data_IF_697899456372
#
_entry.id   IF_697899456372
#
_cell.length_a   1.000
_cell.length_b   1.000
_cell.length_c   1.000
_cell.angle_alpha   90.00
_cell.angle_beta   90.00
_cell.angle_gamma   90.00
#
_symmetry.space_group_name_H-M   'P 1'
#
loop_
_entity.id
_entity.type
_entity.pdbx_description
1 polymer ?
#
# COMPACT_ATOMS: atom_id res chain seq x y z
N UNK A 1 -16.22 46.23 54.42
CA UNK A 1 -17.06 45.31 53.83
C UNK A 1 -17.21 45.36 52.34
N UNK A 2 -17.08 46.17 51.45
CA UNK A 2 -17.70 46.75 50.27
C UNK A 2 -16.30 45.97 49.06
N UNK A 3 -15.07 45.75 49.74
CA UNK A 3 -13.68 45.67 48.54
C UNK A 3 -13.49 43.97 48.59
N UNK A 4 -14.01 43.11 49.99
CA UNK A 4 -13.84 41.43 50.03
C UNK A 4 -15.17 41.13 48.66
N UNK A 5 -16.23 41.53 48.38
CA UNK A 5 -16.52 41.50 47.68
C UNK A 5 -16.58 41.41 46.23
N UNK A 6 -15.60 42.41 45.77
CA UNK A 6 -14.78 42.46 44.60
C UNK A 6 -14.01 41.55 44.33
N UNK A 7 -13.56 41.26 45.40
CA UNK A 7 -12.36 40.07 45.18
C UNK A 7 -13.07 39.08 45.41
N UNK A 8 -13.87 38.20 45.55
CA UNK A 8 -14.18 36.79 45.54
C UNK A 8 -14.77 36.66 43.87
N UNK A 9 -15.40 37.72 43.56
CA UNK A 9 -15.66 37.71 42.01
C UNK A 9 -14.96 37.89 40.51
N UNK A 10 -13.80 37.58 41.27
CA UNK A 10 -12.41 37.99 40.34
C UNK A 10 -11.63 36.82 40.45
N UNK A 11 -11.97 35.83 41.60
CA UNK A 11 -11.45 34.48 41.65
C UNK A 11 -12.73 33.49 41.38
N UNK A 12 -13.59 33.98 41.48
CA UNK A 12 -14.64 32.98 40.78
C UNK A 12 -14.12 33.09 38.75
N UNK A 13 -13.83 34.32 38.66
CA UNK A 13 -14.21 34.31 37.03
C UNK A 13 -12.37 33.38 36.00
N UNK A 14 -11.33 33.58 37.48
CA UNK A 14 -10.45 33.20 36.76
C UNK A 14 -10.68 31.64 37.30
N UNK A 15 -11.71 31.18 37.89
CA UNK A 15 -11.47 29.62 37.92
C UNK A 15 -12.65 28.93 36.31
N UNK A 16 -13.11 29.87 35.74
CA UNK A 16 -13.87 29.57 34.80
C UNK A 16 -13.17 30.52 33.14
N UNK A 17 -11.85 30.58 33.59
CA UNK A 17 -10.79 30.48 32.17
C UNK A 17 -9.93 30.04 31.85
N UNK A 18 -9.94 28.51 33.30
CA UNK A 18 -8.77 27.81 32.67
C UNK A 18 -9.39 25.92 32.38
N UNK A 19 -10.67 26.51 31.92
CA UNK A 19 -11.34 25.33 31.12
C UNK A 19 -11.64 25.12 29.71
N UNK A 20 -10.93 26.43 29.24
CA UNK A 20 -10.25 25.98 27.67
C UNK A 20 -9.29 25.25 27.03
N UNK A 21 -9.40 24.05 26.14
CA UNK A 21 -8.28 23.17 25.74
C UNK A 21 -8.14 22.06 26.60
N UNK A 22 -9.00 21.26 26.98
CA UNK A 22 -9.15 19.44 26.30
C UNK A 22 -8.94 19.86 25.16
N UNK A 23 -7.46 19.82 24.75
CA UNK A 23 -7.30 19.80 23.59
C UNK A 23 -7.77 18.27 23.24
N UNK A 24 -8.59 18.32 21.77
CA UNK A 24 -9.09 17.89 21.09
C UNK A 24 -8.02 17.18 20.34
N UNK A 25 -6.94 16.07 20.62
CA UNK A 25 -5.93 15.45 19.75
C UNK A 25 -7.09 15.54 18.57
N UNK A 26 -7.21 16.16 17.87
CA UNK A 26 -7.72 15.97 16.22
C UNK A 26 -6.72 14.91 15.85
N UNK A 27 -7.33 13.81 15.64
CA UNK A 27 -7.08 12.39 14.96
C UNK A 27 -6.37 12.89 13.63
N UNK A 28 -5.03 12.45 14.32
CA UNK A 28 -3.94 12.74 12.41
C UNK A 28 -5.12 11.78 10.99
N UNK A 29 -5.44 12.82 9.90
CA UNK A 29 -6.27 12.65 8.98
C UNK A 29 -5.28 11.44 8.11
N UNK A 30 -5.87 10.14 8.30
CA UNK A 30 -5.72 8.88 7.70
C UNK A 30 -4.31 9.10 6.36
N UNK A 31 -4.67 9.91 5.42
CA UNK A 31 -3.78 10.25 4.45
C UNK A 31 -2.72 10.28 4.31
N UNK A 32 -2.46 11.24 5.78
CA UNK A 32 -1.08 12.05 6.02
C UNK A 32 -0.53 11.21 7.03
N UNK A 33 -0.97 10.07 7.64
CA UNK A 33 -0.52 8.92 8.49
C UNK A 33 -0.12 7.86 7.80
N UNK A 34 -0.39 7.86 6.57
CA UNK A 34 0.24 6.72 5.82
C UNK A 34 0.73 7.24 4.76
N UNK A 35 1.48 8.90 4.94
CA UNK A 35 3.10 8.75 3.71
C UNK A 35 3.60 8.80 4.44
N UNK A 36 4.62 8.17 3.40
CA UNK A 36 6.11 7.68 4.09
C UNK A 36 6.71 6.36 3.33
N UNK A 37 7.98 6.02 3.55
CA UNK A 37 8.41 4.35 3.60
C UNK A 37 7.85 3.53 4.06
N UNK A 38 7.29 2.49 3.72
CA UNK A 38 7.14 1.32 4.71
C UNK A 38 7.34 0.16 4.17
N UNK A 39 7.64 -0.74 5.53
CA UNK A 39 8.44 -2.48 5.07
C UNK A 39 7.55 -3.05 5.65
N UNK A 40 6.86 -4.36 4.65
CA UNK A 40 5.91 -5.21 5.77
C UNK A 40 6.71 -6.29 6.15
N UNK A 41 6.52 -6.00 7.24
CA UNK A 41 7.18 -7.04 8.42
C UNK A 41 6.44 -8.46 8.44
N UNK A 42 5.30 -8.34 8.25
CA UNK A 42 4.60 -9.32 8.11
C UNK A 42 2.92 -9.72 7.36
N UNK A 43 2.66 -10.52 6.71
CA UNK A 43 1.45 -11.01 5.96
C UNK A 43 0.76 -12.35 6.65
N UNK A 44 -0.30 -12.26 7.13
CA UNK A 44 -1.33 -13.50 7.38
C UNK A 44 -2.01 -13.44 6.40
N UNK A 45 -2.53 -14.74 5.65
CA UNK A 45 -3.46 -15.37 4.88
C UNK A 45 -4.28 -15.54 5.93
N UNK A 46 -5.56 -15.68 5.49
CA UNK A 46 -7.08 -15.84 5.59
C UNK A 46 -6.93 -17.09 6.92
N UNK A 47 -6.14 -18.50 6.46
CA UNK A 47 -5.76 -19.03 7.34
C UNK A 47 -5.30 -19.01 8.86
N UNK A 48 -4.62 -17.83 9.17
CA UNK A 48 -3.64 -17.22 9.84
C UNK A 48 -2.41 -17.53 10.07
N UNK A 49 -1.83 -18.34 8.67
CA UNK A 49 -0.55 -18.35 8.44
C UNK A 49 0.11 -17.63 7.92
N UNK A 50 1.67 -17.37 8.46
CA UNK A 50 2.94 -16.41 8.07
C UNK A 50 3.10 -16.62 6.74
N UNK A 51 3.08 -15.86 6.01
CA UNK A 51 3.07 -16.01 4.60
C UNK A 51 3.94 -15.12 4.06
N UNK A 52 4.63 -14.45 4.63
CA UNK A 52 5.90 -13.77 4.43
C UNK A 52 6.97 -13.92 3.79
N UNK A 53 7.58 -14.77 3.62
CA UNK A 53 8.65 -15.49 3.39
C UNK A 53 8.27 -16.30 1.68
N UNK A 54 6.68 -16.00 1.42
CA UNK A 54 6.55 -16.50 0.22
C UNK A 54 6.18 -15.13 -0.81
N UNK A 55 6.27 -14.21 -0.05
CA UNK A 55 5.38 -12.91 -1.09
C UNK A 55 6.52 -11.67 -0.78
N UNK A 56 7.58 -11.47 -0.16
CA UNK A 56 8.79 -11.15 0.20
C UNK A 56 10.08 -11.92 -0.45
N UNK A 57 10.62 -11.19 -1.35
CA UNK A 57 11.87 -11.56 -1.90
C UNK A 57 12.70 -9.85 -2.67
N UNK A 58 13.84 -9.66 -1.90
CA UNK A 58 14.27 -10.00 -0.29
C UNK A 58 13.17 -9.38 0.48
N UNK A 59 12.53 -7.85 -0.32
CA UNK A 59 11.83 -7.21 0.73
C UNK A 59 10.90 -6.90 0.13
N UNK A 60 9.39 -6.63 0.80
CA UNK A 60 8.53 -5.40 0.32
C UNK A 60 8.05 -4.75 0.84
N UNK A 61 8.36 -3.07 -0.01
CA UNK A 61 8.36 -1.88 0.57
C UNK A 61 7.58 -0.90 -0.63
N UNK A 62 6.48 -0.53 0.18
CA UNK A 62 5.91 1.09 -0.74
C UNK A 62 6.51 1.99 0.01
N UNK A 63 6.57 2.80 -1.56
CA UNK A 63 6.43 4.71 -0.43
C UNK A 63 5.04 5.48 -0.87
N UNK A 64 4.51 5.81 -0.24
CA UNK A 64 3.04 6.46 -0.38
C UNK A 64 3.85 7.75 -0.33
N UNK A 65 3.30 8.24 -1.48
CA UNK A 65 3.62 9.92 -1.74
C UNK A 65 2.45 11.01 -1.49
N UNK A 66 2.50 12.11 -1.11
CA UNK A 66 1.45 13.05 -0.82
C UNK A 66 0.90 13.23 -2.02
N UNK A 67 1.12 12.85 -3.28
CA UNK A 67 0.54 13.32 -4.33
C UNK A 67 -0.49 12.29 -4.88
N UNK A 68 -0.78 10.97 -3.77
CA UNK A 68 -1.50 9.79 -4.13
C UNK A 68 -0.35 8.66 -4.91
N UNK A 69 0.95 8.58 -5.37
CA UNK A 69 1.69 8.02 -6.07
C UNK A 69 2.28 6.87 -4.85
N UNK A 70 2.21 5.31 -5.62
CA UNK A 70 2.70 4.38 -4.91
C UNK A 70 4.24 4.16 -5.64
N UNK A 71 5.10 4.16 -4.82
CA UNK A 71 6.36 3.32 -5.94
C UNK A 71 6.85 2.17 -4.52
N UNK A 72 6.86 0.94 -5.57
CA UNK A 72 7.12 -0.38 -4.20
C UNK A 72 7.63 -1.73 -4.78
N UNK A 73 7.96 -2.70 -3.73
CA UNK A 73 8.40 -3.79 -4.78
C UNK A 73 7.46 -4.82 -3.76
N UNK A 74 6.22 -4.15 -4.00
CA UNK A 74 4.75 -5.44 -3.90
C UNK A 74 5.16 -6.29 -4.81
N UNK A 75 5.15 -6.78 -6.00
CA UNK A 75 4.53 -7.06 -7.13
C UNK A 75 4.44 -8.65 -6.54
N UNK A 76 5.18 -9.02 -6.22
CA UNK A 76 5.16 -10.61 -5.45
C UNK A 76 3.07 -10.43 -4.88
N UNK A 77 3.59 -9.78 -3.65
CA UNK A 77 2.03 -9.66 -2.87
C UNK A 77 1.17 -9.25 -3.88
N UNK A 78 1.16 -8.45 -4.64
CA UNK A 78 -0.01 -8.14 -5.36
C UNK A 78 0.15 -9.48 -6.38
N UNK A 79 0.00 -10.02 -6.52
CA UNK A 79 0.71 -11.39 -7.64
C UNK A 79 -0.30 -12.26 -6.35
N UNK A 80 0.31 -12.91 -5.54
CA UNK A 80 -0.12 -13.51 -4.40
C UNK A 80 -1.55 -13.38 -4.17
N UNK A 81 -1.93 -11.88 -4.25
CA UNK A 81 -3.30 -11.66 -3.95
C UNK A 81 -4.36 -11.44 -5.04
N UNK A 82 -4.18 -11.51 -6.46
CA UNK A 82 -4.68 -11.37 -7.61
C UNK A 82 -5.20 -13.19 -7.85
N UNK A 83 -3.65 -13.82 -7.66
CA UNK A 83 -3.82 -15.29 -8.32
C UNK A 83 -3.92 -16.01 -7.53
N UNK A 84 -3.43 -15.98 -6.34
CA UNK A 84 -3.34 -17.14 -5.43
C UNK A 84 -2.47 -17.76 -4.98
N UNK A 85 -1.92 -18.63 -4.59
CA UNK A 85 -0.79 -19.79 -4.57
C UNK A 85 -0.57 -20.77 -5.71
N UNK A 86 0.16 -21.03 -6.28
CA UNK A 86 0.38 -21.46 -7.23
C UNK A 86 2.25 -21.81 -7.56
N UNK A 87 2.98 -22.42 -7.74
CA UNK A 87 4.21 -22.40 -8.12
C UNK A 87 4.32 -21.61 -9.31
N UNK A 88 3.81 -21.34 -10.26
CA UNK A 88 3.99 -20.46 -11.34
C UNK A 88 4.13 -19.31 -11.26
N UNK A 89 3.05 -18.56 -10.63
CA UNK A 89 3.19 -17.42 -9.96
C UNK A 89 4.23 -16.81 -8.35
N UNK A 90 4.13 -18.27 -7.71
CA UNK A 90 5.71 -17.66 -6.95
C UNK A 90 6.91 -17.76 -7.54
N UNK A 91 7.49 -18.50 -9.19
CA UNK A 91 8.73 -18.69 -9.57
C UNK A 91 8.63 -17.08 -10.57
N UNK A 92 7.67 -16.78 -10.93
CA UNK A 92 7.53 -16.04 -11.67
C UNK A 92 7.82 -14.60 -10.99
N UNK A 93 7.21 -14.18 -9.96
CA UNK A 93 6.59 -12.86 -9.29
C UNK A 93 8.51 -12.88 -8.71
N UNK A 94 9.23 -14.16 -8.30
CA UNK A 94 10.47 -13.58 -7.96
C UNK A 94 11.36 -13.36 -8.82
N UNK A 95 11.11 -14.13 -10.05
CA UNK A 95 11.68 -13.84 -11.26
C UNK A 95 11.77 -12.03 -11.63
N UNK A 96 10.69 -11.80 -11.78
CA UNK A 96 10.45 -10.12 -12.17
C UNK A 96 10.81 -9.39 -10.73
N UNK A 97 10.67 -9.58 -10.03
CA UNK A 97 11.33 -9.02 -8.98
C UNK A 97 12.98 -8.71 -9.00
N UNK A 98 13.23 -9.91 -9.12
CA UNK A 98 14.91 -9.81 -9.44
C UNK A 98 15.25 -8.85 -10.67
N UNK A 99 14.45 -8.68 -11.31
CA UNK A 99 14.96 -8.07 -12.55
C UNK A 99 14.40 -6.53 -12.49
N UNK A 100 13.30 -6.41 -11.69
CA UNK A 100 12.99 -4.92 -11.08
C UNK A 100 14.28 -4.33 -10.12
N UNK A 101 14.96 -5.00 -9.57
CA UNK A 101 15.48 -4.71 -8.45
C UNK A 101 17.10 -4.55 -9.59
N UNK A 102 17.27 -5.33 -10.35
CA UNK A 102 18.91 -4.57 -11.08
C UNK A 102 18.34 -3.73 -12.09
N UNK A 103 17.01 -3.23 -12.72
CA UNK A 103 16.57 -2.06 -13.21
C UNK A 103 16.36 -0.58 -12.55
N UNK A 104 16.32 -0.76 -11.14
CA UNK A 104 15.50 0.07 -10.57
C UNK A 104 14.12 0.37 -11.37
N UNK A 105 13.20 -0.46 -11.64
CA UNK A 105 11.80 -0.60 -12.24
C UNK A 105 11.18 -0.80 -11.14
N UNK A 106 10.16 0.28 -10.60
CA UNK A 106 9.55 -0.68 -9.29
C UNK A 106 8.42 -0.11 -10.03
N UNK A 107 7.30 -0.91 -9.60
CA UNK A 107 5.69 -0.97 -10.01
C UNK A 107 4.94 0.17 -9.21
N UNK A 108 4.66 0.79 -10.29
CA UNK A 108 3.78 2.08 -9.96
C UNK A 108 2.74 1.62 -9.86
N UNK A 109 2.23 2.39 -8.36
CA UNK A 109 0.76 2.24 -7.86
C UNK A 109 0.02 4.06 -7.69
N UNK A 110 -1.29 4.00 -7.41
CA UNK A 110 -1.80 5.21 -6.46
C UNK A 110 -2.81 4.08 -5.23
N UNK A 111 -2.91 5.29 -4.29
CA UNK A 111 -3.81 5.00 -3.36
C UNK A 111 -4.95 6.35 -3.09
N UNK A 112 -6.03 5.67 -2.85
CA UNK A 112 -6.91 7.04 -2.95
C UNK A 112 -7.93 6.71 -1.65
N UNK A 113 -8.08 7.72 -0.41
CA UNK A 113 -8.75 7.80 0.36
C UNK A 113 -8.96 9.04 0.55
N UNK A 114 -10.42 9.44 1.31
CA UNK A 114 -11.16 10.71 1.51
C UNK A 114 -9.98 11.73 2.89
N UNK A 115 -10.76 12.83 2.96
CA UNK A 115 -10.41 13.57 3.61
C UNK A 115 -11.09 13.80 5.14
N UNK A 116 -9.90 13.76 6.32
CA UNK A 116 -9.88 13.18 7.81
C UNK A 116 -9.60 12.20 7.66
N UNK A 117 -10.44 11.29 9.29
CA UNK A 117 -10.05 10.01 9.79
C UNK A 117 -11.17 9.06 9.03
N UNK A 118 -10.75 8.32 8.12
CA UNK A 118 -11.08 6.95 7.47
C UNK A 118 -10.41 5.94 7.80
N UNK A 119 -11.03 4.80 8.15
CA UNK A 119 -10.73 3.15 8.37
C UNK A 119 -10.68 2.39 6.91
N UNK A 120 -11.02 2.90 5.80
CA UNK A 120 -10.58 1.98 4.33
C UNK A 120 -10.08 2.91 3.24
N UNK A 121 -9.25 2.84 2.15
CA UNK A 121 -8.65 3.01 1.41
C UNK A 121 -8.60 2.32 0.02
N UNK A 122 -8.67 2.77 -0.88
CA UNK A 122 -8.72 2.46 -2.30
C UNK A 122 -6.91 2.55 -2.75
N UNK A 123 -6.43 0.71 -3.20
CA UNK A 123 -5.16 0.93 -3.75
C UNK A 123 -5.28 0.36 -5.05
N UNK A 124 -4.65 0.79 -5.76
CA UNK A 124 -4.40 0.78 -7.45
C UNK A 124 -3.08 0.28 -7.62
N UNK A 125 -2.59 -0.96 -8.20
CA UNK A 125 -1.57 -1.18 -8.09
C UNK A 125 -1.10 -1.75 -9.68
N UNK A 126 -0.62 -1.35 -10.68
CA UNK A 126 0.21 -1.78 -11.97
C UNK A 126 0.81 -2.83 -11.95
N UNK A 127 0.57 -3.89 -12.66
CA UNK A 127 1.08 -5.53 -13.03
C UNK A 127 1.45 -5.27 -14.33
N UNK A 128 2.40 -5.02 -14.91
CA UNK A 128 2.80 -5.42 -16.76
C UNK A 128 2.77 -6.91 -16.31
N UNK A 129 2.50 -7.12 -17.33
CA UNK A 129 2.58 -8.80 -18.35
C UNK A 129 1.99 -9.68 -17.45
N UNK A 130 1.73 -10.82 -18.02
CA UNK A 130 1.26 -12.07 -17.70
C UNK A 130 2.72 -12.23 -16.34
N UNK A 131 2.82 -13.26 -15.32
CA UNK A 131 3.56 -13.77 -14.37
C UNK A 131 5.29 -14.59 -15.29
N UNK A 132 6.07 -12.92 -15.23
CA UNK A 132 7.40 -13.72 -15.37
C UNK A 132 7.49 -13.41 -16.72
N UNK A 133 6.85 -12.49 -17.73
CA UNK A 133 7.02 -11.78 -18.87
C UNK A 133 7.74 -10.39 -19.19
N UNK A 134 7.73 -10.21 -17.91
CA UNK A 134 8.68 -8.80 -18.44
C UNK A 134 9.94 -9.19 -18.14
N UNK A 135 10.62 -10.13 -16.92
CA UNK A 135 12.04 -10.72 -17.35
C UNK A 135 12.03 -11.43 -18.79
N UNK A 136 10.96 -12.26 -19.33
CA UNK A 136 11.07 -12.79 -20.61
C UNK A 136 11.33 -11.87 -21.72
N UNK A 137 10.41 -10.61 -21.57
CA UNK A 137 10.88 -9.47 -22.73
C UNK A 137 11.90 -8.90 -22.35
N UNK A 138 12.61 -8.70 -21.18
CA UNK A 138 13.86 -7.84 -20.84
C UNK A 138 14.95 -8.96 -21.41
N UNK A 139 15.11 -10.30 -21.24
CA UNK A 139 15.60 -11.19 -21.74
C UNK A 139 15.96 -11.55 -23.02
N UNK A 140 14.73 -11.65 -23.85
CA UNK A 140 14.24 -11.12 -25.39
C UNK A 140 15.25 -10.02 -26.26
N UNK A 141 14.88 -9.08 -25.47
CA UNK A 141 15.67 -7.79 -26.09
C UNK A 141 16.82 -7.74 -25.62
N UNK A 142 17.45 -8.12 -24.41
CA UNK A 142 19.15 -8.67 -24.51
C UNK A 142 19.69 -9.23 -25.60
N UNK A 143 19.10 -9.97 -26.32
CA UNK A 143 19.34 -10.75 -27.33
C UNK A 143 18.92 -10.67 -28.62
N UNK A 144 18.72 -9.41 -28.97
CA UNK A 144 18.02 -7.84 -29.50
C UNK A 144 16.47 -8.49 -30.24
N UNK A 145 15.95 -9.48 -29.74
CA UNK A 145 14.46 -9.67 -29.76
C UNK A 145 13.44 -8.87 -29.30
N UNK A 146 12.87 -7.67 -30.18
CA UNK A 146 12.08 -7.18 -29.76
C UNK A 146 10.39 -7.75 -29.64
N UNK A 147 9.47 -7.48 -28.83
CA UNK A 147 8.41 -8.43 -29.18
C UNK A 147 7.43 -7.31 -28.40
N UNK A 148 6.78 -6.61 -29.12
CA UNK A 148 5.55 -5.28 -28.30
C UNK A 148 4.23 -6.13 -28.03
N UNK A 149 3.69 -6.93 -28.52
CA UNK A 149 2.81 -7.77 -28.11
C UNK A 149 2.61 -8.72 -27.04
N UNK A 150 3.89 -8.81 -26.28
CA UNK A 150 3.72 -8.83 -25.05
C UNK A 150 3.24 -8.19 -23.82
N UNK A 151 3.26 -6.64 -24.14
CA UNK A 151 2.85 -5.61 -23.09
C UNK A 151 1.55 -5.71 -22.55
N UNK A 152 0.88 -6.00 -21.87
CA UNK A 152 -0.50 -6.15 -21.21
C UNK A 152 -0.46 -5.19 -19.80
N UNK A 153 -0.74 -4.19 -19.50
CA UNK A 153 -0.80 -4.22 -18.43
C UNK A 153 -2.13 -3.82 -17.95
N UNK A 154 -2.22 -4.28 -16.77
CA UNK A 154 -3.53 -4.45 -15.45
C UNK A 154 -2.95 -3.86 -14.86
N UNK A 155 -4.49 -3.24 -14.41
CA UNK A 155 -4.49 -2.12 -13.42
C UNK A 155 -5.49 -2.57 -12.27
N UNK A 156 -5.02 -3.29 -10.97
CA UNK A 156 -5.50 -4.09 -10.39
C UNK A 156 -6.30 -2.76 -8.63
N UNK A 157 -7.39 -2.78 -9.02
CA UNK A 157 -7.66 -1.89 -8.16
C UNK A 157 -8.63 -2.67 -6.84
N UNK A 158 -8.18 -2.23 -5.77
CA UNK A 158 -9.04 -2.72 -4.29
C UNK A 158 -9.19 -2.07 -3.70
N UNK A 159 -10.65 -2.11 -3.31
CA UNK A 159 -11.82 -1.05 -2.83
C UNK A 159 -12.02 -1.56 -1.65
N UNK A 160 -12.09 -0.43 -0.52
CA UNK A 160 -12.53 -0.82 0.75
C UNK A 160 -11.11 -1.51 1.47
N UNK A 161 -9.97 -1.80 1.32
CA UNK A 161 -8.86 -2.31 2.00
C UNK A 161 -9.13 -1.23 3.75
N UNK A 162 -8.86 -1.76 4.64
CA UNK A 162 -9.29 -1.62 5.91
C UNK A 162 -7.48 -1.02 6.56
N UNK A 163 -7.90 -0.35 7.10
CA UNK A 163 -6.33 0.56 7.49
C UNK A 163 -6.25 0.76 9.13
N UNK A 164 -5.61 0.41 9.95
CA UNK A 164 -5.20 0.83 11.25
C UNK A 164 -4.10 1.22 11.62
N UNK A 165 -3.88 1.96 12.67
CA UNK A 165 -2.35 2.11 13.23
C UNK A 165 -2.02 1.93 14.43
N UNK A 166 -1.01 1.40 14.77
CA UNK A 166 -0.77 0.99 16.28
C UNK A 166 -0.66 3.07 16.71
N UNK A 167 -0.14 2.68 18.18
CA UNK A 167 -0.68 3.66 18.95
C UNK A 167 0.52 4.91 18.69
N UNK A 168 1.61 4.09 18.12
CA UNK A 168 2.95 4.99 17.75
C UNK A 168 2.99 5.66 16.65
N UNK A 169 1.95 5.38 15.39
CA UNK A 169 2.36 5.53 14.05
C UNK A 169 3.03 4.96 13.24
N UNK A 170 4.39 4.17 13.76
CA UNK A 170 5.11 3.16 13.29
C UNK A 170 4.46 1.88 13.03
N UNK A 171 3.47 1.67 12.80
CA UNK A 171 3.23 0.18 12.31
C UNK A 171 1.93 0.30 12.08
N UNK A 172 1.28 0.44 10.62
CA UNK A 172 0.16 -0.03 10.07
C UNK A 172 -0.49 -1.50 9.72
N UNK A 173 -1.65 -1.90 9.53
CA UNK A 173 -2.54 -3.11 9.52
C UNK A 173 -3.13 -2.54 8.29
N UNK A 174 -2.83 -3.43 6.98
CA UNK A 174 -3.92 -3.38 6.16
C UNK A 174 -4.49 -4.90 5.91
N UNK A 175 -5.59 -4.37 5.79
CA UNK A 175 -6.86 -5.54 6.21
C UNK A 175 -7.20 -6.12 4.65
N UNK A 176 -7.37 -7.04 3.55
CA UNK A 176 -8.25 -7.57 2.62
C UNK A 176 -8.89 -8.50 3.32
N UNK A 177 -10.19 -8.26 2.67
CA UNK A 177 -11.35 -9.43 3.37
C UNK A 177 -12.23 -9.11 3.39
N UNK A 178 -13.58 -9.89 3.11
CA UNK A 178 -14.95 -9.98 2.52
C UNK A 178 -15.53 -8.53 1.87
N UNK A 179 -14.84 -7.51 3.28
CA UNK A 179 -15.49 -5.96 2.42
C UNK A 179 -14.79 -5.62 1.17
N UNK A 180 -13.32 -5.79 1.04
CA UNK A 180 -12.36 -5.81 -0.09
C UNK A 180 -13.09 -6.34 -1.51
N UNK A 181 -13.46 -4.77 -2.52
CA UNK A 181 -13.71 -5.57 -3.55
C UNK A 181 -12.64 -4.95 -4.34
N UNK A 182 -12.55 -5.70 -5.87
CA UNK A 182 -11.26 -5.37 -6.79
C UNK A 182 -12.09 -5.41 -8.22
N UNK A 183 -11.70 -4.53 -8.45
CA UNK A 183 -11.64 -3.96 -10.15
C UNK A 183 -10.45 -3.89 -11.18
N UNK A 184 -10.40 -4.74 -12.09
CA UNK A 184 -8.86 -4.81 -13.17
C UNK A 184 -9.88 -4.33 -14.58
N UNK A 185 -8.71 -3.17 -15.10
CA UNK A 185 -8.66 -2.53 -16.17
C UNK A 185 -7.35 -3.06 -16.77
N UNK A 186 -7.50 -2.79 -17.84
CA UNK A 186 -6.17 -2.14 -19.16
C UNK A 186 -6.39 -1.05 -19.28
N UNK A 187 -6.01 -0.04 -20.51
CA UNK A 187 -5.65 1.12 -20.93
C UNK A 187 -6.07 0.63 -22.46
N UNK A 188 -7.05 1.53 -23.09
CA UNK A 188 -7.16 1.20 -24.95
C UNK A 188 -6.06 2.73 -25.16
N UNK A 189 -6.16 2.39 -26.60
CA UNK A 189 -4.79 3.28 -27.49
C UNK A 189 -4.99 4.39 -27.16
N UNK A 190 -6.55 4.95 -26.81
CA UNK A 190 -6.67 6.28 -26.18
C UNK A 190 -6.21 6.74 -24.34
N UNK A 191 -5.59 5.71 -23.69
CA UNK A 191 -5.48 6.09 -22.10
C UNK A 191 -6.73 6.01 -21.38
N UNK A 192 -7.65 5.31 -21.74
CA UNK A 192 -8.92 5.42 -21.33
C UNK A 192 -9.16 3.84 -20.46
N UNK A 193 -9.84 3.88 -19.08
CA UNK A 193 -9.86 2.61 -18.79
C UNK A 193 -10.96 1.65 -19.23
N UNK A 194 -10.37 0.23 -19.24
CA UNK A 194 -11.77 -0.32 -20.19
C UNK A 194 -11.59 -1.66 -18.90
N UNK A 195 -12.41 -2.56 -18.91
CA UNK A 195 -12.62 -3.23 -17.64
C UNK A 195 -11.88 -4.50 -18.31
N UNK A 196 -11.09 -5.48 -17.61
CA UNK A 196 -10.28 -6.44 -18.11
C UNK A 196 -11.05 -7.73 -17.75
N UNK A 197 -11.54 -8.29 -19.13
CA UNK A 197 -12.28 -9.82 -18.71
C UNK A 197 -11.45 -10.79 -18.73
N UNK A 198 -10.05 -10.65 -18.18
CA UNK A 198 -8.93 -11.67 -18.40
C UNK A 198 -9.31 -13.18 -17.92
N UNK A 199 -8.15 -13.10 -16.77
CA UNK A 199 -8.57 -14.51 -16.20
C UNK A 199 -9.60 -14.34 -14.95
N UNK A 200 -10.16 -15.55 -14.46
CA UNK A 200 -11.36 -15.60 -13.48
C UNK A 200 -10.52 -15.18 -12.14
N UNK A 201 -10.67 -13.54 -11.50
CA UNK A 201 -10.64 -13.13 -10.56
C UNK A 201 -11.80 -12.91 -9.33
N UNK A 202 -12.47 -14.12 -9.41
CA UNK A 202 -13.73 -14.28 -8.41
C UNK A 202 -13.14 -13.96 -7.12
N UNK A 203 -12.24 -14.30 -6.86
CA UNK A 203 -11.80 -14.14 -5.39
C UNK A 203 -10.09 -13.74 -5.22
N UNK A 204 -10.34 -12.86 -4.81
CA UNK A 204 -8.76 -12.55 -4.49
C UNK A 204 -8.07 -12.75 -3.06
N UNK A 205 -6.99 -13.36 -3.07
CA UNK A 205 -6.50 -13.44 -1.67
C UNK A 205 -7.46 -12.59 -0.65
N UNK A 206 -7.56 -13.39 0.81
CA UNK A 206 -7.55 -12.28 1.91
C UNK A 206 -6.66 -12.28 2.42
N UNK A 207 -6.11 -11.63 3.40
CA UNK A 207 -4.63 -10.98 3.99
C UNK A 207 -4.72 -9.79 5.06
N UNK A 208 -4.13 -10.08 5.86
CA UNK A 208 -3.56 -8.83 7.03
C UNK A 208 -1.73 -8.68 6.67
N UNK A 209 -2.06 -7.72 6.38
CA UNK A 209 -0.32 -7.00 6.10
C UNK A 209 0.26 -6.42 7.07
N UNK A 210 0.84 -6.13 7.81
CA UNK A 210 1.86 -5.82 9.02
C UNK A 210 2.78 -4.96 8.23
N UNK A 211 2.82 -3.40 8.28
CA UNK A 211 4.06 -2.40 7.81
C UNK A 211 4.88 -1.72 8.96
N UNK A 212 5.95 -1.82 8.60
CA UNK A 212 6.83 -0.60 9.59
C UNK A 212 6.89 0.59 8.74
N UNK A 213 7.00 1.63 9.55
CA UNK A 213 7.42 2.46 8.74
C UNK A 213 9.17 3.12 8.84
N UNK A 214 9.68 3.11 7.61
CA UNK A 214 11.03 3.57 7.78
C UNK A 214 11.20 5.32 6.98
N UNK A 215 12.85 5.14 8.23
CA UNK A 215 13.29 6.90 8.09
C UNK A 215 14.02 6.58 6.45
N UNK A 216 14.39 5.50 6.27
CA UNK A 216 15.35 5.26 4.57
C UNK A 216 14.55 5.18 3.29
N UNK A 217 15.03 6.08 2.11
CA UNK A 217 14.11 5.72 1.07
C UNK A 217 13.83 4.60 0.77
N UNK A 218 13.15 4.52 0.11
CA UNK A 218 13.11 2.72 -0.71
C UNK A 218 14.21 1.89 -1.07
N UNK A 219 14.93 2.79 -2.26
CA UNK A 219 16.51 2.15 -2.76
C UNK A 219 16.99 2.34 -1.66
N UNK A 220 17.20 2.49 -0.95
CA UNK A 220 18.64 2.33 0.47
C UNK A 220 17.82 1.41 1.15
N UNK A 221 17.29 1.44 1.94
CA UNK A 221 16.61 -0.22 2.42
C UNK A 221 16.77 -1.20 1.21
N UNK A 222 16.19 -1.32 0.25
CA UNK A 222 16.89 -2.47 -1.13
C UNK A 222 18.27 -2.70 -0.71
N UNK A 223 19.03 -1.91 -0.69
CA UNK A 223 20.37 -2.17 -1.11
C UNK A 223 21.03 -2.98 0.56
N UNK A 224 20.54 -2.51 1.47
CA UNK A 224 20.68 -3.11 2.29
C UNK A 224 20.40 -4.89 2.78
N UNK A 225 19.70 -5.26 1.69
CA UNK A 225 18.86 -7.01 1.48
C UNK A 225 19.59 -6.85 -0.06
N UNK A 226 20.14 -6.54 -0.56
CA UNK A 226 20.85 -7.09 -1.52
C UNK A 226 22.45 -8.01 -1.06
#
# INVERSE_FOLDING_TARGET
MKTWRIFLILIALAIFGSSCDKLFEDEQPTKSSMEGVWMVEKVVNEEGQDITNKVAFPIVGFHLSSDRTIISTAGPLIMYIVYGENKYTEIASKIDQVFNYTTLDFNGGEFFIGGGVQKNFTLEMKLEGLPGQKALTTLLEMIGIGNDYLDVVVYHKFHDISVEFYDDYNSMIWTIDEQTSAVYNTKDNYGNYVLWYGWPTNSFQKCQILLRKQVKDLKDLIRDYQ
#
